data_IF_916694566724
#
_entry.id   IF_916694566724
#
_cell.length_a   1.000
_cell.length_b   1.000
_cell.length_c   1.000
_cell.angle_alpha   90.00
_cell.angle_beta   90.00
_cell.angle_gamma   90.00
#
_symmetry.space_group_name_H-M   'P 1'
#
loop_
_entity.id
_entity.type
_entity.pdbx_description
1 polymer ?
#
# COMPACT_ATOMS: atom_id res chain seq x y z
N UNK A 1 -10.90 -4.00 4.92
CA UNK A 1 -10.53 -2.69 4.68
C UNK A 1 -11.34 -1.83 4.96
N UNK A 2 -11.94 -1.60 3.90
CA UNK A 2 -13.67 -0.68 3.69
C UNK A 2 -14.79 -0.79 4.88
N UNK A 3 -14.97 -2.34 4.84
CA UNK A 3 -15.91 -2.72 5.57
C UNK A 3 -15.46 -2.77 7.09
N UNK A 4 -14.51 -2.71 7.55
CA UNK A 4 -14.47 -2.37 8.92
C UNK A 4 -14.32 -1.02 9.28
N UNK A 5 -13.25 0.07 8.30
CA UNK A 5 -13.78 1.25 8.18
C UNK A 5 -15.39 1.81 8.50
N UNK A 6 -16.46 1.48 7.72
CA UNK A 6 -17.39 1.57 7.87
C UNK A 6 -18.10 0.92 9.42
N UNK A 7 -17.96 -0.38 9.79
CA UNK A 7 -18.71 -0.46 11.16
C UNK A 7 -17.82 -0.13 12.38
N UNK A 8 -16.51 0.91 11.98
CA UNK A 8 -15.68 1.24 12.85
C UNK A 8 -16.69 3.14 13.03
N UNK A 9 -16.80 3.25 12.11
CA UNK A 9 -17.14 5.04 11.82
C UNK A 9 -18.47 5.27 12.95
N UNK A 10 -19.87 4.28 12.83
CA UNK A 10 -20.73 4.73 13.92
C UNK A 10 -20.16 5.27 15.45
N UNK A 11 -19.42 4.39 15.84
CA UNK A 11 -18.57 3.89 17.47
C UNK A 11 -17.64 5.09 17.44
N UNK A 12 -16.85 5.52 16.48
CA UNK A 12 -16.04 6.92 16.42
C UNK A 12 -16.40 8.16 16.32
N UNK A 13 -17.75 8.37 16.09
CA UNK A 13 -18.60 9.14 15.42
C UNK A 13 -17.79 10.38 14.23
N UNK A 14 -17.32 9.49 13.76
CA UNK A 14 -16.31 10.23 12.31
C UNK A 14 -17.21 9.85 11.21
N UNK A 15 -16.94 10.51 10.27
CA UNK A 15 -17.62 10.00 8.68
C UNK A 15 -17.16 8.98 8.33
N UNK A 16 -18.08 8.10 7.86
CA UNK A 16 -17.96 7.02 7.23
C UNK A 16 -16.83 7.03 5.81
N UNK A 17 -16.66 8.16 5.09
CA UNK A 17 -15.92 8.36 3.79
C UNK A 17 -14.58 8.09 4.59
N UNK A 18 -14.19 8.74 5.61
CA UNK A 18 -12.47 8.96 6.63
C UNK A 18 -12.12 7.69 6.69
N UNK A 19 -13.37 7.58 7.36
CA UNK A 19 -12.57 5.95 8.23
C UNK A 19 -12.86 4.67 7.31
N UNK A 20 -13.55 4.63 6.25
CA UNK A 20 -13.68 3.75 5.06
C UNK A 20 -12.07 3.56 4.73
N UNK A 21 -11.53 4.96 3.58
CA UNK A 21 -10.69 5.66 2.86
C UNK A 21 -9.18 5.44 3.97
N UNK A 22 -9.32 5.42 5.00
CA UNK A 22 -8.12 5.18 6.34
C UNK A 22 -8.37 3.51 6.26
N UNK A 23 -9.20 2.67 6.58
CA UNK A 23 -9.07 1.49 6.78
C UNK A 23 -8.64 0.58 5.56
N UNK A 24 -9.25 1.36 4.56
CA UNK A 24 -8.45 0.01 3.34
C UNK A 24 -7.06 0.88 2.74
N UNK A 25 -7.28 1.97 2.68
CA UNK A 25 -5.39 2.23 2.28
C UNK A 25 -4.56 1.50 3.37
N UNK A 26 -5.01 1.58 4.38
CA UNK A 26 -4.09 0.81 5.94
C UNK A 26 -3.87 -1.16 5.49
N UNK A 27 -4.95 -1.49 5.28
CA UNK A 27 -5.28 -3.21 4.81
C UNK A 27 -4.49 -3.38 3.63
N UNK A 28 -4.66 -2.39 2.37
CA UNK A 28 -4.05 -2.72 1.00
C UNK A 28 -2.22 -2.47 1.58
N UNK A 29 -1.71 -1.28 1.84
CA UNK A 29 -0.78 -1.28 2.23
C UNK A 29 0.11 -1.95 3.17
N UNK A 30 -0.45 -2.38 3.77
CA UNK A 30 0.25 -3.71 4.91
C UNK A 30 0.03 -4.79 3.64
N UNK A 31 -0.58 -5.84 3.09
CA UNK A 31 -1.06 -6.87 2.65
C UNK A 31 0.26 -6.88 0.95
N UNK A 32 0.08 -5.49 0.56
CA UNK A 32 0.74 -5.76 -0.58
C UNK A 32 2.12 -5.00 -0.47
N UNK A 33 2.75 -4.48 1.01
CA UNK A 33 3.69 -3.51 1.01
C UNK A 33 4.23 -2.52 -0.26
N UNK A 34 2.84 -2.05 -0.55
CA UNK A 34 3.24 -1.15 -1.87
C UNK A 34 2.36 0.21 -1.44
N UNK A 35 2.82 0.77 -0.10
CA UNK A 35 2.60 2.09 0.25
C UNK A 35 1.71 3.16 -1.13
N UNK A 36 2.80 3.54 -1.56
CA UNK A 36 2.26 4.81 -3.10
C UNK A 36 1.65 4.25 -3.41
N UNK A 37 1.18 2.72 -4.24
CA UNK A 37 0.15 2.68 -4.92
C UNK A 37 -1.05 2.51 -4.14
N UNK A 38 -1.03 2.31 -3.30
CA UNK A 38 -2.72 2.15 -1.75
C UNK A 38 -2.97 3.37 -1.40
N UNK A 39 -1.61 4.47 -1.42
CA UNK A 39 -2.22 6.37 -1.42
C UNK A 39 -2.99 6.99 -2.46
N UNK A 40 -2.54 6.62 -3.49
CA UNK A 40 -2.83 6.66 -5.08
C UNK A 40 -4.31 6.10 -5.28
N UNK A 41 -4.62 5.20 -4.52
CA UNK A 41 -5.73 4.29 -4.65
C UNK A 41 -7.16 4.65 -3.59
N UNK A 42 -6.37 5.32 -2.85
CA UNK A 42 -7.60 5.83 -1.70
C UNK A 42 -7.58 7.28 -2.29
N UNK A 43 -6.67 7.68 -2.74
CA UNK A 43 -7.11 9.09 -3.67
C UNK A 43 -8.12 9.18 -4.51
N UNK A 44 -7.74 8.24 -5.79
CA UNK A 44 -8.85 8.00 -6.89
C UNK A 44 -10.04 7.97 -5.85
N UNK A 45 -10.44 7.05 -5.56
CA UNK A 45 -11.50 6.62 -4.85
C UNK A 45 -12.44 7.61 -3.88
N UNK A 46 -11.41 8.41 -3.34
CA UNK A 46 -11.89 9.24 -2.06
C UNK A 46 -11.90 10.67 -2.18
N UNK A 47 -11.56 11.15 -3.25
CA UNK A 47 -10.81 12.36 -3.97
C UNK A 47 -9.31 12.47 -2.93
N UNK A 48 -9.36 13.92 -3.50
CA UNK A 48 -7.83 14.78 -3.11
C UNK A 48 -7.82 14.95 -1.44
N UNK A 49 -8.75 15.33 -0.82
CA UNK A 49 -8.78 15.58 0.60
C UNK A 49 -8.27 14.49 1.49
N UNK A 50 -8.16 13.31 0.59
CA UNK A 50 -7.77 11.98 2.21
C UNK A 50 -6.55 11.90 1.20
N UNK A 51 -5.58 12.39 0.44
CA UNK A 51 -4.13 12.35 0.06
C UNK A 51 -3.20 11.88 1.56
N UNK A 52 -3.26 12.91 2.59
CA UNK A 52 -2.72 12.88 3.34
C UNK A 52 -2.90 12.21 5.10
N UNK A 53 -4.12 11.66 4.88
CA UNK A 53 -4.43 10.98 6.00
C UNK A 53 -4.00 9.14 5.42
N UNK A 54 -4.32 8.95 4.01
CA UNK A 54 -3.73 8.02 3.43
C UNK A 54 -2.50 7.48 3.61
N UNK A 55 -1.58 8.60 3.24
CA UNK A 55 -0.16 8.37 2.86
C UNK A 55 0.40 8.31 4.46
N UNK A 56 -0.29 9.21 5.43
CA UNK A 56 0.03 8.57 6.51
C UNK A 56 -0.05 7.16 7.10
N UNK A 57 -1.56 6.91 6.86
CA UNK A 57 -1.75 5.28 7.66
C UNK A 57 -1.24 4.20 6.36
N UNK A 58 -1.02 4.43 4.79
CA UNK A 58 0.07 3.66 4.37
C UNK A 58 1.55 3.66 4.93
N UNK A 59 2.07 4.50 5.46
CA UNK A 59 3.58 4.55 5.71
C UNK A 59 3.82 4.17 7.20
N UNK A 60 2.58 4.27 7.90
CA UNK A 60 2.14 3.68 9.24
C UNK A 60 2.34 1.77 9.54
N UNK A 61 0.98 1.37 8.30
CA UNK A 61 0.49 -0.23 7.81
C UNK A 61 1.87 -0.32 7.46
N UNK A 62 3.12 -0.01 6.59
CA UNK A 62 4.05 -0.36 5.75
C UNK A 62 5.03 -0.95 6.83
N UNK A 63 5.07 -0.08 8.13
CA UNK A 63 6.15 -0.27 8.97
C UNK A 63 5.85 -1.37 9.51
N UNK A 64 4.80 -1.39 10.11
CA UNK A 64 3.87 -2.70 10.78
C UNK A 64 4.02 -3.94 9.90
N UNK A 65 3.92 -4.10 8.64
CA UNK A 65 4.12 -5.02 8.17
C UNK A 65 5.36 -5.98 7.66
N UNK A 66 4.71 -7.38 7.77
CA UNK A 66 6.17 -7.97 7.70
C UNK A 66 7.11 -8.39 5.97
N UNK A 67 8.16 -8.23 6.00
CA UNK A 67 8.92 -8.00 4.83
C UNK A 67 8.72 -9.07 3.75
N UNK A 68 7.76 -9.83 3.78
CA UNK A 68 6.87 -10.61 2.08
C UNK A 68 5.49 -10.10 2.38
N UNK A 69 4.49 -9.70 1.47
CA UNK A 69 3.77 -9.05 1.06
C UNK A 69 2.99 -10.33 0.49
N UNK A 70 1.80 -10.05 0.10
CA UNK A 70 0.80 -11.12 -0.70
C UNK A 70 1.27 -11.39 -2.15
N UNK A 71 2.65 -11.00 -2.56
CA UNK A 71 3.32 -11.18 -4.07
C UNK A 71 5.10 -11.81 -3.30
N UNK A 72 4.33 -13.16 -3.78
CA UNK A 72 5.55 -14.08 -3.45
C UNK A 72 6.84 -13.93 -4.43
N UNK A 73 6.89 -12.93 -5.35
CA UNK A 73 7.56 -12.74 -6.42
C UNK A 73 8.54 -11.02 -5.51
N UNK A 74 7.76 -10.54 -4.31
CA UNK A 74 8.21 -9.11 -4.75
C UNK A 74 9.58 -8.94 -3.68
N UNK A 75 10.81 -8.78 -4.78
CA UNK A 75 12.03 -8.23 -4.43
C UNK A 75 12.04 -7.61 -3.68
N UNK A 76 12.66 -7.50 -2.19
CA UNK A 76 12.96 -6.31 -1.71
C UNK A 76 14.29 -6.28 -2.09
N UNK A 77 13.95 -4.22 -2.48
CA UNK A 77 15.11 -3.55 -2.99
C UNK A 77 16.37 -3.85 -3.82
N UNK A 78 16.46 -5.31 -4.58
CA UNK A 78 17.13 -5.57 -5.13
C UNK A 78 17.15 -4.40 -6.48
N UNK A 79 18.21 -3.11 -6.35
CA UNK A 79 18.53 -2.59 -7.31
C UNK A 79 18.92 -3.44 -8.39
N UNK A 80 18.03 -2.84 -9.14
CA UNK A 80 18.21 -3.82 -10.37
C UNK A 80 19.45 -2.85 -11.10
N UNK A 81 20.37 -3.89 -10.72
CA UNK A 81 21.86 -3.76 -11.49
C UNK A 81 21.34 -4.09 -12.95
N UNK A 82 21.09 -2.94 -13.85
CA UNK A 82 21.07 -2.84 -15.31
C UNK A 82 22.42 -3.36 -15.75
N UNK A 83 23.18 -3.54 -15.46
CA UNK A 83 24.66 -3.93 -15.80
C UNK A 83 24.81 -5.39 -16.22
N UNK A 84 23.86 -6.28 -15.25
CA UNK A 84 23.57 -8.08 -15.83
C UNK A 84 23.15 -7.78 -17.07
N UNK A 85 22.24 -7.41 -17.37
CA UNK A 85 21.43 -7.93 -19.01
C UNK A 85 22.66 -7.84 -20.16
N UNK A 86 24.18 -6.99 -20.02
CA UNK A 86 24.35 -6.72 -20.91
C UNK A 86 25.52 -8.22 -21.31
N UNK A 87 25.33 -8.90 -21.95
CA UNK A 87 26.30 -9.95 -22.75
C UNK A 87 26.51 -11.20 -21.50
N UNK A 88 25.75 -11.87 -21.69
CA UNK A 88 26.35 -13.51 -21.72
C UNK A 88 26.85 -14.05 -23.18
N UNK A 89 28.34 -14.38 -23.42
CA UNK A 89 28.49 -14.43 -24.63
C UNK A 89 27.96 -16.42 -24.89
N UNK A 90 27.24 -16.79 -25.35
CA UNK A 90 26.89 -18.40 -25.47
C UNK A 90 28.52 -19.37 -25.54
N UNK A 91 29.12 -19.78 -24.78
CA UNK A 91 30.23 -20.78 -24.73
C UNK A 91 29.51 -22.04 -24.84
N UNK A 92 29.73 -22.51 -26.32
CA UNK A 92 29.54 -24.20 -27.02
C UNK A 92 30.60 -25.41 -26.15
#
# INVERSE_FOLDING_TARGET
>A
GATLGSAMSGPLHLSPTLTTAACLAAVFGAAANAPIACAVLAIELFGADMAIPAGIVCIVAYAISPKHGIYEGQRSGSTKDLRATAVQPHRS
#
